data_IF_240427663494
#
_entry.id   IF_240427663494
#
_cell.length_a   1.000
_cell.length_b   1.000
_cell.length_c   1.000
_cell.angle_alpha   90.00
_cell.angle_beta   90.00
_cell.angle_gamma   90.00
#
_symmetry.space_group_name_H-M   'P 1'
#
loop_
_entity.id
_entity.type
_entity.pdbx_description
1 polymer ?
#
# COMPACT_ATOMS: atom_id res chain seq x y z
N UNK A 1 19.50 -24.40 30.27
CA UNK A 1 19.37 -25.67 30.64
C UNK A 1 19.13 -26.83 29.40
N UNK A 2 20.27 -27.73 28.93
CA UNK A 2 20.52 -28.41 27.73
C UNK A 2 19.60 -29.53 27.65
N UNK A 3 19.51 -29.77 26.22
CA UNK A 3 19.03 -30.91 25.21
C UNK A 3 19.16 -31.02 24.09
N UNK A 4 19.79 -31.61 23.52
CA UNK A 4 20.46 -31.96 22.50
C UNK A 4 19.59 -33.47 22.10
N UNK A 5 19.18 -33.79 21.06
CA UNK A 5 19.01 -35.54 20.74
C UNK A 5 19.88 -35.49 19.25
N UNK A 6 20.46 -36.34 18.95
CA UNK A 6 21.12 -37.18 18.00
C UNK A 6 19.95 -37.97 17.56
N UNK A 7 19.73 -38.36 16.46
CA UNK A 7 19.43 -39.53 15.66
C UNK A 7 20.42 -39.50 14.38
N UNK A 8 21.47 -40.65 14.50
CA UNK A 8 21.90 -40.92 13.55
C UNK A 8 21.20 -42.08 13.29
N UNK A 9 21.03 -42.29 11.89
CA UNK A 9 20.74 -43.72 11.36
C UNK A 9 21.49 -44.26 10.26
N UNK A 10 22.29 -44.71 9.92
CA UNK A 10 22.86 -45.65 8.85
C UNK A 10 21.90 -46.65 8.07
N UNK A 11 21.94 -46.38 6.51
CA UNK A 11 21.34 -47.93 5.99
C UNK A 11 22.16 -47.66 4.65
N UNK A 12 22.75 -48.76 4.49
CA UNK A 12 23.60 -49.24 3.26
C UNK A 12 22.72 -49.97 2.56
N UNK A 13 23.00 -50.11 1.63
CA UNK A 13 21.98 -50.86 0.25
C UNK A 13 22.66 -50.50 -1.08
N UNK A 14 23.27 -50.77 -1.85
CA UNK A 14 23.65 -51.76 -3.10
C UNK A 14 22.86 -50.91 -4.20
N UNK A 15 23.87 -50.81 -5.06
CA UNK A 15 24.31 -51.72 -6.10
C UNK A 15 23.11 -51.65 -7.15
N UNK A 16 23.20 -50.90 -8.59
CA UNK A 16 22.71 -51.22 -9.98
C UNK A 16 23.05 -50.53 -11.01
N UNK A 17 23.25 -50.88 -11.93
CA UNK A 17 24.27 -51.01 -13.20
C UNK A 17 23.54 -49.45 -14.31
N UNK A 18 24.49 -48.99 -15.19
CA UNK A 18 24.34 -48.55 -16.33
C UNK A 18 23.54 -48.33 -16.84
N UNK A 19 23.60 -47.18 -17.50
CA UNK A 19 22.09 -46.95 -18.70
C UNK A 19 22.75 -45.34 -19.19
N UNK A 20 24.17 -45.81 -20.54
CA UNK A 20 24.75 -44.70 -20.97
C UNK A 20 23.59 -44.68 -22.37
N UNK A 21 22.87 -43.16 -22.22
CA UNK A 21 22.05 -42.75 -23.83
C UNK A 21 21.68 -41.28 -23.21
N UNK A 22 22.72 -40.75 -24.72
CA UNK A 22 22.64 -40.26 -25.37
C UNK A 22 21.93 -39.00 -25.27
N UNK A 23 23.44 -37.35 -25.25
CA UNK A 23 22.88 -36.27 -25.98
C UNK A 23 21.73 -36.05 -26.90
N UNK A 24 20.81 -35.53 -26.92
CA UNK A 24 19.96 -35.06 -27.89
C UNK A 24 18.94 -33.43 -27.07
N UNK A 25 19.39 -32.48 -28.02
CA UNK A 25 18.76 -31.36 -28.11
C UNK A 25 18.29 -30.60 -26.89
N UNK A 26 19.47 -29.69 -26.57
CA UNK A 26 18.26 -28.55 -25.47
C UNK A 26 17.65 -27.63 -26.09
N UNK A 27 16.18 -28.10 -25.51
CA UNK A 27 15.47 -27.25 -26.02
C UNK A 27 15.54 -26.07 -25.09
N UNK A 28 15.84 -24.71 -25.46
CA UNK A 28 15.85 -23.36 -24.66
C UNK A 28 14.18 -23.84 -23.63
N UNK A 29 14.69 -23.69 -22.43
CA UNK A 29 13.35 -23.59 -21.60
C UNK A 29 12.50 -22.44 -22.06
N UNK A 30 11.13 -22.94 -22.55
CA UNK A 30 10.41 -22.12 -22.37
C UNK A 30 10.12 -21.26 -21.45
N UNK A 31 9.68 -20.14 -21.64
CA UNK A 31 9.10 -18.84 -20.76
C UNK A 31 8.20 -20.10 -20.05
N UNK A 32 7.97 -20.09 -18.68
CA UNK A 32 6.78 -20.81 -18.02
C UNK A 32 5.76 -19.74 -17.82
N UNK A 33 4.92 -19.36 -19.04
CA UNK A 33 3.72 -17.88 -18.65
C UNK A 33 2.89 -19.15 -18.06
N UNK A 34 3.27 -18.21 -16.76
CA UNK A 34 2.47 -18.38 -15.45
C UNK A 34 1.30 -17.30 -15.80
N UNK A 35 0.09 -18.09 -16.32
CA UNK A 35 -1.12 -17.27 -16.44
C UNK A 35 -1.62 -16.73 -15.15
N UNK A 36 -1.26 -16.22 -14.95
CA UNK A 36 -1.37 -15.11 -13.39
C UNK A 36 -2.92 -15.68 -13.25
N UNK A 37 -3.25 -16.29 -12.17
CA UNK A 37 -4.70 -16.61 -12.15
C UNK A 37 -5.48 -15.51 -11.92
N UNK A 38 -6.90 -15.79 -12.59
CA UNK A 38 -7.50 -14.82 -12.80
C UNK A 38 -7.74 -14.53 -10.84
N UNK A 39 -8.01 -12.99 -10.46
CA UNK A 39 -8.03 -12.82 -9.37
C UNK A 39 -9.59 -12.57 -9.12
N UNK A 40 -10.24 -13.76 -7.95
CA UNK A 40 -11.40 -13.22 -8.05
C UNK A 40 -11.97 -12.12 -7.75
N UNK A 41 -11.98 -11.56 -6.55
CA UNK A 41 -12.30 -10.22 -5.83
C UNK A 41 -10.90 -9.44 -6.03
N UNK A 42 -10.72 -8.26 -6.11
CA UNK A 42 -10.14 -7.12 -5.53
C UNK A 42 -10.58 -6.42 -4.76
N UNK A 43 -10.16 -6.22 -3.01
CA UNK A 43 -10.69 -5.78 -2.23
C UNK A 43 -10.01 -3.79 -2.16
N UNK A 44 -10.31 -3.07 -2.87
CA UNK A 44 -10.19 -1.31 -2.62
C UNK A 44 -11.14 -0.74 -1.48
N UNK A 45 -10.25 -0.39 -0.60
CA UNK A 45 -10.55 0.68 0.56
C UNK A 45 -9.75 2.17 -0.53
N UNK A 46 -11.09 2.91 0.31
CA UNK A 46 -10.67 4.54 0.39
C UNK A 46 -10.99 5.28 1.00
N UNK A 47 -10.78 6.45 1.49
CA UNK A 47 -10.88 7.24 2.14
C UNK A 47 -12.13 8.05 2.37
N UNK A 48 -13.02 8.72 2.89
CA UNK A 48 -14.32 9.25 2.78
C UNK A 48 -14.11 10.66 1.84
N UNK A 49 -13.00 11.10 1.76
CA UNK A 49 -12.51 12.59 1.68
C UNK A 49 -12.63 12.23 0.12
N UNK A 50 -13.36 13.63 -0.58
CA UNK A 50 -13.42 13.45 -2.08
C UNK A 50 -12.02 13.74 -2.77
N UNK A 51 -11.12 13.93 -1.95
CA UNK A 51 -9.95 14.68 -2.83
C UNK A 51 -8.94 13.25 -2.96
N UNK A 52 -9.46 12.43 -1.92
CA UNK A 52 -8.33 10.76 -2.17
C UNK A 52 -9.74 9.82 -2.69
N UNK A 53 -10.42 10.13 -2.60
CA UNK A 53 -11.74 8.72 -3.97
C UNK A 53 -11.50 9.34 -4.99
N UNK A 54 -11.34 10.53 -5.38
CA UNK A 54 -11.80 11.00 -7.33
C UNK A 54 -10.41 9.91 -7.82
N UNK A 55 -9.23 9.96 -7.76
CA UNK A 55 -8.78 9.02 -8.37
C UNK A 55 -9.10 7.67 -8.11
N UNK A 56 -9.86 6.65 -7.35
CA UNK A 56 -9.89 6.01 -7.06
C UNK A 56 -11.18 5.61 -8.06
N UNK A 57 -11.98 5.85 -8.17
CA UNK A 57 -13.63 5.84 -8.47
C UNK A 57 -13.21 5.10 -9.68
N UNK A 58 -12.26 5.18 -10.27
CA UNK A 58 -12.33 4.62 -11.30
C UNK A 58 -12.12 3.46 -11.45
N UNK A 59 -11.66 2.58 -10.31
CA UNK A 59 -11.11 1.28 -9.91
C UNK A 59 -12.52 0.04 -10.38
N UNK A 60 -13.66 0.66 -10.48
CA UNK A 60 -15.53 -0.28 -10.98
C UNK A 60 -15.61 0.10 -12.05
N UNK A 61 -15.18 1.56 -12.71
CA UNK A 61 -15.73 1.43 -14.01
C UNK A 61 -14.71 1.45 -15.11
N UNK A 62 -13.29 1.23 -15.42
CA UNK A 62 -12.84 1.20 -16.39
C UNK A 62 -12.01 -0.38 -16.57
N UNK A 63 -12.94 -1.01 -17.74
CA UNK A 63 -12.55 -2.25 -18.31
C UNK A 63 -11.07 -2.80 -18.30
N UNK A 64 -10.21 -2.43 -17.72
CA UNK A 64 -8.73 -2.20 -18.15
C UNK A 64 -8.32 -3.46 -17.39
N UNK A 65 -9.10 -4.30 -15.82
CA UNK A 65 -8.90 -4.84 -15.33
C UNK A 65 -9.79 -6.29 -15.39
N UNK A 66 -10.77 -6.13 -16.62
CA UNK A 66 -11.02 -7.30 -17.36
C UNK A 66 -9.69 -8.67 -17.87
N UNK A 67 -10.23 -9.57 -17.13
CA UNK A 67 -9.74 -10.48 -17.63
C UNK A 67 -8.67 -11.32 -16.57
N UNK A 68 -8.06 -9.56 -15.58
CA UNK A 68 -6.87 -10.03 -14.15
C UNK A 68 -7.99 -10.23 -13.02
N UNK A 69 -9.13 -9.34 -12.86
CA UNK A 69 -9.88 -9.25 -11.82
C UNK A 69 -11.60 -9.88 -12.22
N UNK A 70 -12.07 -10.67 -11.78
CA UNK A 70 -13.43 -11.12 -11.11
C UNK A 70 -14.38 -9.84 -10.81
N UNK A 71 -14.02 -9.29 -9.95
CA UNK A 71 -15.25 -8.48 -9.41
C UNK A 71 -14.44 -6.85 -8.44
N UNK A 72 -14.17 -6.06 -8.63
CA UNK A 72 -14.00 -4.71 -7.71
C UNK A 72 -14.78 -4.36 -6.57
N UNK A 73 -14.57 -4.55 -5.54
CA UNK A 73 -14.99 -4.28 -4.17
C UNK A 73 -15.01 -2.86 -3.85
N UNK A 74 -15.45 -1.83 -3.89
CA UNK A 74 -14.87 -0.61 -3.49
C UNK A 74 -15.68 -0.48 -1.94
N UNK A 75 -14.62 0.11 -1.10
CA UNK A 75 -15.00 0.44 0.43
C UNK A 75 -14.74 1.49 0.83
N UNK A 76 -15.34 2.23 1.61
CA UNK A 76 -14.35 3.26 2.55
C UNK A 76 -14.14 3.18 3.86
N UNK A 77 -13.38 4.06 4.27
CA UNK A 77 -13.02 4.24 5.67
C UNK A 77 -12.55 4.96 6.36
N UNK A 78 -13.29 5.74 7.58
CA UNK A 78 -13.58 6.79 8.09
C UNK A 78 -12.52 7.31 9.13
N UNK A 79 -11.45 6.23 8.72
CA UNK A 79 -10.30 7.00 10.25
C UNK A 79 -9.13 6.15 9.59
N UNK A 80 -7.93 6.86 9.83
CA UNK A 80 -6.57 6.07 9.46
C UNK A 80 -6.46 5.11 10.75
N UNK A 81 -6.69 4.57 11.77
CA UNK A 81 -6.75 3.54 12.68
C UNK A 81 -7.70 2.45 11.96
N UNK A 82 -8.66 2.70 11.90
CA UNK A 82 -9.45 1.48 10.45
C UNK A 82 -8.88 1.13 9.69
N UNK A 83 -8.27 1.90 8.98
CA UNK A 83 -7.60 1.32 7.66
C UNK A 83 -5.93 0.81 8.03
N UNK A 84 -5.71 1.12 9.43
CA UNK A 84 -4.66 0.17 9.96
C UNK A 84 -5.08 -1.01 9.87
N UNK A 85 -6.10 -0.80 10.61
CA UNK A 85 -6.98 -2.56 11.33
C UNK A 85 -6.76 -3.49 9.85
N UNK A 86 -7.32 -2.91 9.04
CA UNK A 86 -7.55 -3.43 7.26
C UNK A 86 -6.32 -3.83 6.76
N UNK A 87 -5.46 -3.02 6.70
CA UNK A 87 -3.97 -3.52 6.77
C UNK A 87 -3.38 -4.92 7.07
N UNK A 88 -3.41 -4.67 8.59
CA UNK A 88 -3.09 -5.37 9.30
C UNK A 88 -4.12 -6.53 9.64
N UNK A 89 -5.16 -6.87 9.39
CA UNK A 89 -5.82 -7.87 9.39
C UNK A 89 -5.76 -8.60 8.05
N UNK A 90 -5.09 -7.71 6.77
CA UNK A 90 -4.73 -8.86 4.87
C UNK A 90 -6.28 -8.87 4.63
N UNK A 91 -6.82 -7.84 5.17
CA UNK A 91 -8.64 -7.47 4.79
C UNK A 91 -8.99 -6.55 3.42
N UNK A 92 -7.76 -5.92 3.09
CA UNK A 92 -7.41 -5.17 2.05
C UNK A 92 -6.67 -5.76 1.01
N UNK A 93 -6.77 -5.52 -0.62
CA UNK A 93 -5.52 -6.33 -1.51
C UNK A 93 -5.11 -4.69 -2.10
N UNK A 94 -6.03 -3.26 -2.14
CA UNK A 94 -5.06 -2.14 -2.63
C UNK A 94 -5.82 -1.15 -1.40
N UNK A 95 -5.40 -0.09 -1.20
CA UNK A 95 -5.15 1.10 -0.37
C UNK A 95 -5.40 2.23 -0.53
N UNK A 96 -5.94 3.18 -0.36
CA UNK A 96 -5.66 4.59 -0.64
C UNK A 96 -5.58 5.39 0.62
N UNK A 97 -4.07 5.76 1.18
CA UNK A 97 -3.87 5.94 2.36
C UNK A 97 -2.77 7.21 2.34
N UNK A 98 -2.97 8.22 3.10
CA UNK A 98 -1.95 9.18 3.49
C UNK A 98 -0.55 8.35 3.59
N UNK A 99 0.76 8.93 2.38
CA UNK A 99 2.00 8.35 2.40
C UNK A 99 2.39 7.71 3.62
N UNK A 100 2.71 9.13 5.02
CA UNK A 100 3.72 8.46 5.96
C UNK A 100 2.33 7.43 6.89
N UNK A 101 1.53 7.53 6.86
CA UNK A 101 0.96 6.20 7.37
C UNK A 101 1.32 4.81 6.77
N UNK A 102 1.47 4.44 5.06
CA UNK A 102 1.80 3.89 4.76
C UNK A 102 3.31 3.46 5.33
N UNK A 103 3.95 4.40 4.89
CA UNK A 103 5.40 4.39 5.64
C UNK A 103 5.63 3.46 6.86
N UNK A 104 5.02 4.18 7.81
CA UNK A 104 5.05 3.77 9.02
C UNK A 104 3.84 1.81 9.40
N UNK A 105 3.45 1.40 8.44
CA UNK A 105 3.41 0.29 8.40
C UNK A 105 4.60 -0.69 7.70
N UNK A 106 4.95 -0.27 6.44
CA UNK A 106 6.08 -0.88 6.29
C UNK A 106 7.66 -0.79 6.91
N UNK A 107 7.74 0.14 7.75
CA UNK A 107 8.77 0.81 8.68
C UNK A 107 8.43 -0.71 10.35
N UNK A 108 7.36 -0.75 9.99
CA UNK A 108 6.43 -2.11 11.54
C UNK A 108 7.02 -3.46 10.55
N UNK A 109 7.37 -3.49 9.56
CA UNK A 109 7.72 -4.55 8.70
C UNK A 109 6.44 -5.26 8.33
N UNK A 110 5.23 -4.75 7.53
CA UNK A 110 3.89 -5.32 6.84
C UNK A 110 4.74 -5.22 5.65
N UNK A 111 4.10 -6.35 4.82
CA UNK A 111 4.16 -6.68 3.63
C UNK A 111 3.82 -6.18 2.62
N UNK A 112 3.63 -4.70 2.61
CA UNK A 112 2.70 -3.60 1.81
C UNK A 112 4.21 -2.83 0.85
N UNK A 113 3.39 -2.41 -0.75
CA UNK A 113 3.98 -1.80 -1.43
C UNK A 113 3.38 -0.74 -2.10
N UNK A 114 4.10 0.42 -2.49
CA UNK A 114 3.45 1.91 -2.92
C UNK A 114 3.67 1.54 -4.53
N UNK A 115 2.26 1.90 -4.87
CA UNK A 115 1.89 1.36 -6.02
C UNK A 115 2.25 2.83 -6.82
N UNK A 116 1.42 3.57 -6.19
CA UNK A 116 1.34 5.18 -6.75
C UNK A 116 1.25 6.36 -6.06
N UNK A 117 1.64 7.44 -6.07
CA UNK A 117 1.14 8.45 -5.64
C UNK A 117 0.05 8.84 -6.53
N UNK A 118 -1.43 9.02 -6.06
CA UNK A 118 -2.69 9.59 -7.18
C UNK A 118 -2.44 11.10 -6.63
N UNK A 119 -1.87 11.45 -5.60
CA UNK A 119 -2.36 13.39 -4.89
C UNK A 119 -1.50 13.92 -4.70
N UNK A 120 -1.02 14.80 -5.19
CA UNK A 120 0.44 15.98 -5.41
C UNK A 120 -0.29 17.26 -4.73
N UNK A 121 0.22 18.36 -3.83
CA UNK A 121 0.02 19.63 -3.87
C UNK A 121 -1.16 19.69 -2.38
N UNK A 122 -1.54 18.96 -1.72
CA UNK A 122 -3.31 18.38 -1.35
C UNK A 122 -3.08 19.59 -0.13
N UNK A 123 -2.83 20.35 0.29
CA UNK A 123 -2.58 21.58 1.56
C UNK A 123 -2.49 22.34 0.53
N UNK A 124 -4.13 23.66 1.05
CA UNK A 124 -4.36 24.72 1.04
C UNK A 124 -5.01 25.50 2.11
N UNK A 125 -4.43 26.64 2.36
CA UNK A 125 -5.08 27.75 3.45
C UNK A 125 -6.58 28.45 2.44
N UNK A 126 -7.41 28.63 3.57
CA UNK A 126 -8.84 28.74 2.52
C UNK A 126 -9.10 30.16 3.69
N UNK A 127 -9.57 31.40 3.24
CA UNK A 127 -9.98 32.43 3.86
C UNK A 127 -11.74 32.81 3.52
N UNK A 128 -11.93 33.40 3.70
CA UNK A 128 -13.40 34.46 3.33
C UNK A 128 -12.69 35.18 2.08
N UNK A 129 -13.48 35.39 0.69
CA UNK A 129 -13.00 36.35 -0.22
C UNK A 129 -12.92 37.33 0.22
N UNK A 130 -11.74 38.14 -0.55
CA UNK A 130 -11.08 39.31 -0.12
C UNK A 130 -10.04 39.31 0.92
N UNK A 131 -9.64 37.95 1.69
CA UNK A 131 -8.89 38.23 2.73
C UNK A 131 -7.15 38.28 1.98
N UNK A 132 -7.08 39.17 2.79
CA UNK A 132 -5.90 39.40 2.11
C UNK A 132 -4.29 38.79 3.02
N UNK A 133 -4.73 37.76 3.00
CA UNK A 133 -3.24 36.64 4.13
C UNK A 133 -2.53 36.25 2.78
N UNK A 134 -1.52 37.02 2.86
CA UNK A 134 -0.43 36.20 1.89
C UNK A 134 0.58 35.65 2.56
N UNK A 135 0.81 34.03 2.12
CA UNK A 135 1.66 33.48 2.97
C UNK A 135 0.89 32.97 4.69
N UNK A 136 1.85 32.67 5.09
CA UNK A 136 2.05 32.11 6.74
C UNK A 136 1.76 33.03 7.63
N UNK A 137 2.88 34.37 7.01
CA UNK A 137 2.52 35.53 7.72
C UNK A 137 1.26 36.32 8.05
N UNK A 138 0.72 36.07 7.22
CA UNK A 138 -0.51 36.74 7.08
C UNK A 138 -1.45 36.33 8.06
N UNK A 139 -1.22 35.07 8.45
CA UNK A 139 -2.27 34.33 9.65
C UNK A 139 -1.94 35.09 11.49
N UNK A 140 -0.79 35.57 11.32
CA UNK A 140 -0.83 36.22 12.38
C UNK A 140 -1.39 36.59 13.55
N UNK A 141 -2.40 36.47 14.09
CA UNK A 141 -3.82 36.72 15.58
C UNK A 141 -4.89 36.40 14.69
N UNK A 142 -5.10 35.50 13.77
CA UNK A 142 -5.87 34.83 13.37
C UNK A 142 -6.07 33.98 13.61
N UNK A 143 -7.57 33.37 14.02
CA UNK A 143 -7.91 31.80 13.84
C UNK A 143 -7.80 31.10 12.80
N UNK A 144 -7.26 29.61 12.82
CA UNK A 144 -6.72 29.12 11.99
C UNK A 144 -7.45 27.90 11.99
N UNK A 145 -8.39 27.38 11.17
CA UNK A 145 -9.11 25.88 11.79
C UNK A 145 -8.25 24.72 10.73
N UNK A 146 -7.62 23.95 11.89
CA UNK A 146 -6.78 22.70 10.87
C UNK A 146 -7.78 21.37 11.45
N UNK A 147 -7.89 21.09 10.18
CA UNK A 147 -8.33 19.58 10.50
C UNK A 147 -7.31 18.25 10.64
N UNK A 148 -7.85 17.11 11.26
CA UNK A 148 -6.74 16.19 11.25
C UNK A 148 -6.29 16.14 12.53
N UNK A 149 -6.43 16.43 13.72
CA UNK A 149 -5.16 16.72 14.83
C UNK A 149 -4.31 15.36 15.47
N UNK A 150 -2.82 15.88 15.09
CA UNK A 150 -2.28 14.89 15.30
C UNK A 150 -2.02 13.95 13.77
N UNK A 151 -2.55 14.24 12.76
CA UNK A 151 -1.98 13.78 11.18
C UNK A 151 -1.60 15.19 10.41
N UNK A 152 -1.44 14.22 8.97
CA UNK A 152 -0.05 15.73 8.34
C UNK A 152 -0.78 17.08 8.23
N UNK A 153 -1.98 17.03 7.91
CA UNK A 153 -2.32 18.63 7.66
C UNK A 153 -1.75 19.32 9.05
N UNK A 154 -2.42 18.87 10.48
CA UNK A 154 -2.02 19.71 11.21
C UNK A 154 -0.22 19.17 12.04
N UNK A 155 0.38 18.77 11.53
CA UNK A 155 1.87 18.46 11.79
C UNK A 155 2.64 19.49 10.50
N UNK A 156 2.21 19.38 9.17
CA UNK A 156 2.73 20.32 8.84
C UNK A 156 2.17 21.69 8.92
N UNK A 157 1.30 22.30 8.84
CA UNK A 157 0.89 23.36 9.85
C UNK A 157 1.70 23.92 10.76
N UNK A 158 1.83 23.26 12.19
CA UNK A 158 2.79 23.78 13.09
C UNK A 158 3.88 23.43 12.69
N UNK A 159 4.59 22.44 11.95
CA UNK A 159 5.95 23.16 11.26
C UNK A 159 6.14 24.02 10.77
N UNK A 160 5.11 24.24 9.44
CA UNK A 160 5.33 25.87 9.11
C UNK A 160 5.34 26.91 9.98
N UNK A 161 4.45 27.22 10.84
CA UNK A 161 4.45 27.94 11.92
C UNK A 161 5.50 28.53 12.85
N UNK A 162 6.17 26.97 12.91
CA UNK A 162 7.54 26.92 13.64
C UNK A 162 8.39 27.71 12.84
N UNK A 163 8.69 27.40 11.86
CA UNK A 163 9.59 28.23 10.92
C UNK A 163 9.54 29.74 10.37
N UNK A 164 8.46 30.33 10.69
CA UNK A 164 7.82 31.67 10.76
C UNK A 164 8.04 32.44 11.79
N UNK A 165 8.23 31.74 12.41
CA UNK A 165 8.45 32.56 14.09
C UNK A 165 7.35 33.06 14.41
#
# INVERSE_FOLDING_TARGET
MKRRSLFTLTGLGLLGTAGLAACSGGKPAGEGSTSASKLETLRVHVPTTLAFMAPMASFGTFGKLDGLVGKTDVQNWASVDVMKSLVVGGETDLVATPSYAAANLFNKGLPIRLVAMTVWGMLYILGPEGSSAQGIEGLKGKKVGVPLPNNMPDLVFRYLMTQSG
#
